data_IF_695697085149
#
_entry.id   IF_695697085149
#
_cell.length_a   1.000
_cell.length_b   1.000
_cell.length_c   1.000
_cell.angle_alpha   90.00
_cell.angle_beta   90.00
_cell.angle_gamma   90.00
#
_symmetry.space_group_name_H-M   'P 1'
#
loop_
_entity.id
_entity.type
_entity.pdbx_description
1 polymer ?
#
# COMPACT_ATOMS: atom_id res chain seq x y z
N UNK A 1 -6.72 5.19 14.61
CA UNK A 1 -6.06 5.76 13.06
C UNK A 1 -6.97 4.39 12.42
N UNK A 2 -6.85 5.09 10.95
CA UNK A 2 -7.93 3.91 10.02
C UNK A 2 -6.70 3.71 8.89
N UNK A 3 -6.55 2.90 8.28
CA UNK A 3 -5.69 1.85 7.12
C UNK A 3 -6.38 1.99 5.74
N UNK A 4 -6.17 2.80 4.76
CA UNK A 4 -6.61 2.26 3.95
C UNK A 4 -5.75 1.96 2.75
N UNK A 5 -6.31 0.66 1.87
CA UNK A 5 -4.98 0.19 1.06
C UNK A 5 -5.82 0.32 -0.65
N UNK A 6 -5.36 0.91 -1.65
CA UNK A 6 -5.62 1.35 -2.74
C UNK A 6 -5.37 0.47 -3.66
N UNK A 7 -6.14 -0.53 -4.14
CA UNK A 7 -5.71 -1.55 -5.20
C UNK A 7 -5.89 -0.86 -7.17
N UNK A 8 -5.43 -1.10 -7.87
CA UNK A 8 -5.84 -0.51 -9.20
C UNK A 8 -5.86 -1.44 -10.09
N UNK A 9 -6.97 -1.50 -10.59
CA UNK A 9 -7.23 -2.40 -11.91
C UNK A 9 -7.64 -1.73 -13.31
N UNK A 10 -6.77 -2.31 -14.12
CA UNK A 10 -5.94 -1.40 -15.53
C UNK A 10 -6.77 -1.36 -16.42
N UNK A 11 -6.61 -0.33 -17.22
CA UNK A 11 -7.81 -0.32 -18.40
C UNK A 11 -7.76 -1.26 -19.27
N UNK A 12 -7.69 -2.54 -19.03
CA UNK A 12 -7.64 -3.37 -19.81
C UNK A 12 -8.81 -4.43 -18.86
N UNK A 13 -8.75 -3.94 -17.77
CA UNK A 13 -9.78 -4.64 -16.79
C UNK A 13 -8.95 -5.73 -15.63
N UNK A 14 -7.67 -5.70 -16.34
CA UNK A 14 -6.75 -6.66 -16.02
C UNK A 14 -6.53 -6.07 -14.61
N UNK A 15 -6.08 -7.22 -12.96
CA UNK A 15 -5.43 -6.68 -11.60
C UNK A 15 -3.96 -5.83 -12.55
N UNK A 16 -3.75 -4.73 -11.12
CA UNK A 16 -2.28 -4.71 -11.02
C UNK A 16 -1.48 -5.53 -10.73
N UNK A 17 -0.42 -5.52 -11.68
CA UNK A 17 0.40 -6.54 -10.92
C UNK A 17 1.33 -6.51 -9.69
N UNK A 18 1.54 -4.65 -9.91
CA UNK A 18 1.74 -4.60 -8.00
C UNK A 18 1.44 -4.83 -7.06
N UNK A 19 0.29 -4.22 -6.98
CA UNK A 19 -0.90 -4.32 -6.36
C UNK A 19 -1.23 -5.92 -5.87
N UNK A 20 -1.33 -6.57 -6.76
CA UNK A 20 -1.33 -8.20 -6.60
C UNK A 20 -0.21 -8.58 -5.69
N UNK A 21 0.51 -8.55 -5.92
CA UNK A 21 2.33 -8.28 -5.15
C UNK A 21 2.25 -8.21 -3.75
N UNK A 22 1.96 -6.74 -4.02
CA UNK A 22 2.01 -6.25 -2.53
C UNK A 22 0.75 -6.77 -1.68
N UNK A 23 -0.54 -7.06 -1.89
CA UNK A 23 -1.39 -8.01 -1.38
C UNK A 23 -1.16 -9.07 -0.33
N UNK A 24 -0.20 -10.07 -1.61
CA UNK A 24 0.33 -10.94 -1.50
C UNK A 24 0.87 -11.11 0.34
N UNK A 25 2.22 -9.97 -0.13
CA UNK A 25 2.77 -10.32 1.03
C UNK A 25 2.13 -9.45 2.30
N UNK A 26 1.25 -8.50 2.22
CA UNK A 26 0.21 -7.75 3.63
C UNK A 26 -0.56 -9.29 3.50
N UNK A 27 -1.10 -10.88 3.24
CA UNK A 27 -1.54 -11.75 3.59
C UNK A 27 -0.57 -12.41 4.35
N UNK A 28 0.84 -12.82 3.39
CA UNK A 28 1.55 -13.82 4.29
C UNK A 28 2.27 -13.12 5.68
N UNK A 29 2.64 -12.12 5.94
CA UNK A 29 2.37 -11.27 7.02
C UNK A 29 1.19 -11.05 7.91
N UNK A 30 -0.11 -11.14 7.31
CA UNK A 30 -0.67 -10.55 8.74
C UNK A 30 -1.45 -9.61 8.70
N UNK A 31 -0.69 -9.02 7.79
CA UNK A 31 -0.87 -7.65 7.60
C UNK A 31 -2.45 -7.39 7.08
N UNK A 32 -2.83 -7.79 6.33
CA UNK A 32 -4.18 -7.44 5.81
C UNK A 32 -5.23 -7.45 6.85
N UNK A 33 -4.74 -8.25 7.97
CA UNK A 33 -5.90 -7.89 9.09
C UNK A 33 -6.24 -6.46 10.09
N UNK A 34 -4.76 -5.51 9.71
CA UNK A 34 -4.67 -4.33 10.15
C UNK A 34 -4.95 -3.11 8.83
N UNK A 35 -5.88 -3.79 7.61
CA UNK A 35 -6.37 -2.61 6.98
C UNK A 35 -7.79 -2.15 7.22
N UNK A 36 -8.53 -1.42 7.27
CA UNK A 36 -9.91 -0.64 8.13
C UNK A 36 -10.40 -0.87 6.27
N UNK A 37 -9.62 -0.41 5.31
CA UNK A 37 -10.84 -0.54 4.28
C UNK A 37 -9.72 -0.61 2.51
N UNK A 38 -10.51 -1.57 1.93
CA UNK A 38 -9.58 -1.62 0.79
C UNK A 38 -10.46 -0.71 -0.50
N UNK A 39 -9.83 -0.07 -1.31
CA UNK A 39 -10.57 0.84 -2.35
C UNK A 39 -10.55 0.03 -4.13
N UNK A 40 -10.42 0.42 -4.32
CA UNK A 40 -10.18 -0.02 -6.14
C UNK A 40 -10.37 0.87 -6.60
N UNK A 41 -9.19 1.42 -7.35
CA UNK A 41 -8.68 2.19 -8.52
C UNK A 41 -9.57 1.56 -10.42
N UNK A 42 -10.50 1.92 -10.73
CA UNK A 42 -10.82 1.30 -11.68
C UNK A 42 -10.17 2.09 -12.76
N UNK A 43 -9.38 2.02 -13.48
CA UNK A 43 -8.92 2.77 -14.63
C UNK A 43 -10.15 3.00 -15.79
N UNK A 44 -10.84 2.08 -15.99
CA UNK A 44 -12.15 1.90 -16.89
C UNK A 44 -13.32 2.74 -16.24
N UNK A 45 -13.10 3.66 -14.78
CA UNK A 45 -14.33 3.98 -13.91
C UNK A 45 -13.67 4.90 -13.14
N UNK A 46 -13.47 6.50 -13.34
CA UNK A 46 -13.12 7.33 -13.27
C UNK A 46 -13.91 7.95 -11.47
N UNK A 47 -14.97 7.15 -11.76
CA UNK A 47 -15.83 7.59 -10.46
C UNK A 47 -15.67 6.21 -9.19
N UNK A 48 -14.78 5.49 -9.47
CA UNK A 48 -14.57 4.28 -8.80
C UNK A 48 -13.91 5.11 -7.42
N UNK A 49 -14.12 4.15 -5.80
CA UNK A 49 -13.53 5.13 -4.89
C UNK A 49 -12.28 5.19 -4.80
N UNK A 50 -11.22 4.40 -5.36
CA UNK A 50 -9.68 4.79 -5.64
C UNK A 50 -9.47 5.52 -6.26
N UNK A 51 -10.22 5.64 -7.48
CA UNK A 51 -9.72 6.50 -8.50
C UNK A 51 -10.02 8.28 -7.93
N UNK A 52 -11.06 8.18 -7.25
CA UNK A 52 -12.05 9.29 -7.21
C UNK A 52 -10.61 9.91 -5.87
N UNK A 53 -10.70 8.50 -4.49
CA UNK A 53 -9.27 8.93 -3.80
C UNK A 53 -7.72 9.76 -4.01
N UNK A 54 -7.19 8.84 -5.67
CA UNK A 54 -6.27 8.85 -5.71
C UNK A 54 -6.57 10.20 -6.69
N UNK A 55 -7.23 11.23 -7.02
CA UNK A 55 -7.51 12.13 -7.80
C UNK A 55 -7.09 13.40 -6.54
N UNK A 56 -7.98 13.06 -5.56
CA UNK A 56 -7.98 14.10 -4.34
C UNK A 56 -6.63 14.39 -3.76
N UNK A 57 -6.03 13.02 -3.90
CA UNK A 57 -4.58 13.39 -3.29
C UNK A 57 -3.80 13.37 -4.16
N UNK A 58 -3.52 13.71 -5.38
CA UNK A 58 -2.89 13.54 -6.57
C UNK A 58 -1.57 12.56 -6.53
N UNK A 59 -2.67 11.37 -6.21
CA UNK A 59 -1.32 10.40 -6.32
C UNK A 59 -1.87 9.47 -7.90
N UNK A 60 -1.11 9.11 -8.43
CA UNK A 60 -0.90 8.69 -9.85
C UNK A 60 -0.15 6.99 -9.42
N UNK A 61 0.68 6.34 -8.80
CA UNK A 61 1.26 5.57 -8.45
C UNK A 61 -0.06 4.45 -7.93
N UNK A 62 0.09 3.26 -8.43
CA UNK A 62 -0.52 2.06 -7.19
C UNK A 62 0.30 0.97 -7.23
N UNK A 63 0.00 0.30 -5.91
CA UNK A 63 -0.85 0.45 -5.08
C UNK A 63 -0.33 1.54 -3.86
N UNK A 64 -1.31 2.35 -3.29
CA UNK A 64 -0.53 2.96 -2.62
C UNK A 64 -1.81 2.86 -1.03
N UNK A 65 -1.39 3.14 0.17
CA UNK A 65 -1.23 3.28 1.47
C UNK A 65 -2.06 5.02 1.78
N UNK A 66 -3.26 4.67 2.81
CA UNK A 66 -3.86 6.40 3.23
C UNK A 66 -4.03 5.54 4.60
N UNK A 67 -3.26 6.31 5.88
CA UNK A 67 -2.96 6.53 6.90
C UNK A 67 -4.10 7.72 7.65
N UNK A 68 -5.07 7.87 8.25
CA UNK A 68 -5.44 8.40 8.90
C UNK A 68 -5.47 8.98 10.63
N UNK A 69 -5.21 9.74 10.83
CA UNK A 69 -5.11 9.51 12.56
C UNK A 69 -5.28 10.99 13.18
N UNK A 70 -5.95 11.39 14.23
CA UNK A 70 -5.94 12.20 14.76
C UNK A 70 -6.16 13.75 13.91
N UNK A 71 -7.15 13.19 12.69
CA UNK A 71 -7.35 14.18 11.71
C UNK A 71 -6.17 14.58 10.44
N UNK A 72 -5.20 13.92 11.01
CA UNK A 72 -4.12 13.84 9.59
C UNK A 72 -3.90 12.50 8.83
N UNK A 73 -3.24 12.72 7.39
CA UNK A 73 -4.23 11.98 6.57
C UNK A 73 -2.54 11.95 6.11
N UNK A 74 -1.70 10.66 5.77
CA UNK A 74 -0.18 10.26 5.23
C UNK A 74 -0.52 9.37 4.05
N UNK A 75 0.26 9.77 2.87
CA UNK A 75 0.07 8.80 2.00
C UNK A 75 1.52 8.07 1.75
N UNK A 76 1.21 6.99 1.68
CA UNK A 76 2.71 6.00 1.16
C UNK A 76 2.15 5.29 -0.28
N UNK A 77 3.38 5.38 -1.21
CA UNK A 77 3.03 4.57 -2.05
C UNK A 77 4.16 3.40 -2.65
N UNK A 78 5.18 3.43 -1.28
CA UNK A 78 5.99 2.38 -1.53
C UNK A 78 5.71 1.48 -0.14
N UNK A 79 5.57 0.55 -0.50
CA UNK A 79 5.20 -0.82 0.42
C UNK A 79 5.65 -0.70 1.88
N UNK A 80 7.57 -0.73 1.79
CA UNK A 80 8.29 -1.24 2.25
C UNK A 80 8.54 0.04 3.49
N UNK A 81 8.12 1.45 2.62
CA UNK A 81 8.33 2.43 3.65
C UNK A 81 6.97 2.38 4.88
N UNK A 82 5.85 2.11 3.88
CA UNK A 82 4.48 1.89 4.55
C UNK A 82 4.80 1.03 6.10
N UNK A 83 5.10 -0.13 5.97
CA UNK A 83 5.09 -1.48 7.19
C UNK A 83 6.45 -0.87 7.84
N UNK A 84 7.22 0.02 7.39
CA UNK A 84 8.04 0.48 8.45
C UNK A 84 7.36 1.25 9.26
N UNK A 85 7.10 2.39 9.20
CA UNK A 85 6.60 3.70 9.21
C UNK A 85 5.55 3.07 10.35
N UNK A 86 4.60 2.19 9.66
CA UNK A 86 3.03 2.11 10.41
C UNK A 86 3.19 0.83 11.01
N UNK A 87 3.65 -0.43 10.86
CA UNK A 87 3.87 -1.25 11.70
C UNK A 87 5.36 -1.78 12.37
N UNK A 88 6.41 -0.91 11.96
CA UNK A 88 7.45 -1.37 12.22
C UNK A 88 7.83 -1.34 13.54
N UNK A 89 6.68 -0.81 14.16
CA UNK A 89 7.31 -0.63 15.98
C UNK A 89 7.03 -2.12 16.52
N UNK A 90 6.74 -2.85 16.35
CA UNK A 90 6.21 -4.18 16.80
C UNK A 90 7.13 -5.37 16.10
N UNK A 91 7.54 -4.90 14.98
CA UNK A 91 8.67 -5.77 13.65
C UNK A 91 10.01 -5.26 13.98
N UNK A 92 10.51 -4.29 14.31
CA UNK A 92 11.74 -3.51 14.18
C UNK A 92 12.82 -4.29 15.15
N UNK A 93 12.45 -5.37 15.85
CA UNK A 93 13.61 -6.21 16.16
C UNK A 93 13.89 -7.35 15.97
N UNK A 94 12.55 -7.71 15.19
CA UNK A 94 12.67 -9.35 14.74
C UNK A 94 13.00 -9.03 13.50
N UNK A 95 13.18 -7.53 12.85
CA UNK A 95 12.94 -7.76 11.45
C UNK A 95 14.68 -7.02 10.90
N UNK A 96 14.95 -6.41 11.79
CA UNK A 96 16.64 -5.59 11.65
C UNK A 96 17.04 -6.35 10.69
N UNK A 97 17.65 -7.82 10.78
CA UNK A 97 18.44 -8.57 9.73
C UNK A 97 17.84 -8.63 8.24
N UNK A 98 16.11 -9.19 8.25
CA UNK A 98 15.69 -8.75 7.50
C UNK A 98 15.54 -7.12 6.37
N UNK A 99 15.56 -5.70 7.20
CA UNK A 99 15.84 -5.24 6.77
C UNK A 99 16.91 -4.93 5.74
N UNK A 100 18.51 -4.69 6.51
CA UNK A 100 19.46 -5.38 5.91
C UNK A 100 19.38 -5.92 4.34
N UNK A 101 18.54 -6.70 4.36
CA UNK A 101 18.62 -7.71 2.76
C UNK A 101 17.80 -6.67 2.39
N UNK A 102 16.75 -6.17 2.82
CA UNK A 102 15.96 -4.91 1.96
C UNK A 102 17.21 -4.00 1.15
N UNK A 103 17.05 -3.42 1.83
CA UNK A 103 18.57 -2.29 1.70
C UNK A 103 19.83 -2.39 1.04
N UNK A 104 19.65 -4.11 0.83
CA UNK A 104 20.48 -4.33 -0.11
C UNK A 104 20.50 -4.37 -1.40
N UNK A 105 18.88 -4.66 -1.48
CA UNK A 105 18.19 -5.12 -2.84
C UNK A 105 17.16 -3.86 -3.23
N UNK A 106 17.68 -3.40 -3.85
CA UNK A 106 16.80 -2.48 -5.05
C UNK A 106 15.76 -2.99 -5.61
N UNK A 107 16.13 -3.80 -5.83
CA UNK A 107 14.35 -4.56 -6.42
C UNK A 107 13.46 -4.28 -5.56
N UNK A 108 13.33 -4.26 -4.11
CA UNK A 108 12.09 -4.18 -3.79
C UNK A 108 11.60 -2.68 -3.68
N UNK A 109 12.15 -1.98 -4.01
CA UNK A 109 12.37 -0.35 -3.53
C UNK A 109 11.02 -0.20 -4.80
N UNK A 110 10.84 -1.10 -5.87
CA UNK A 110 9.98 -0.75 -6.78
C UNK A 110 8.18 -0.93 -6.24
N UNK A 111 8.36 -1.53 -5.50
CA UNK A 111 7.15 -2.21 -5.31
C UNK A 111 6.03 -0.65 -4.52
#
# INVERSE_FOLDING_TARGET
>A
MKITFVKKILADGSPCRKCADVQKRLDEAGQMARIDEVLIADERDPESPGMRLAAELAVERAPFFVVEDNGERRVWTVYFKFVKEVFGGSEGKASDAARDIYDSNPDLDYV
#
